data_IF_428202768181
#
_entry.id   IF_428202768181
#
_cell.length_a   1.000
_cell.length_b   1.000
_cell.length_c   1.000
_cell.angle_alpha   90.00
_cell.angle_beta   90.00
_cell.angle_gamma   90.00
#
_symmetry.space_group_name_H-M   'P 1'
#
loop_
_entity.id
_entity.type
_entity.pdbx_description
1 polymer ?
#
# COMPACT_ATOMS: atom_id res chain seq x y z
N UNK A 1 -1.86 4.57 25.76
CA UNK A 1 -2.04 4.70 24.38
C UNK A 1 -0.82 4.48 23.75
N UNK A 2 -1.33 3.30 22.55
CA UNK A 2 -0.50 2.60 21.51
C UNK A 2 -0.40 3.58 20.24
N UNK A 3 0.61 3.97 19.68
CA UNK A 3 0.60 4.56 18.40
C UNK A 3 0.79 3.22 17.34
N UNK A 4 -0.22 3.16 16.29
CA UNK A 4 -0.18 2.08 15.42
C UNK A 4 -0.03 2.83 13.66
N UNK A 5 1.13 2.60 13.05
CA UNK A 5 1.10 2.28 11.70
C UNK A 5 0.24 1.39 10.97
N UNK A 6 -0.85 1.75 10.16
CA UNK A 6 -0.92 0.92 9.22
C UNK A 6 0.07 0.62 7.73
N UNK A 7 0.32 0.10 7.45
CA UNK A 7 0.84 0.02 6.29
C UNK A 7 -0.41 -0.93 4.88
N UNK A 8 -0.68 0.03 3.99
CA UNK A 8 -1.16 -0.57 2.58
C UNK A 8 -0.13 -1.25 1.77
N UNK A 9 0.19 -2.28 1.71
CA UNK A 9 1.33 -2.94 0.82
C UNK A 9 1.04 -2.98 -0.59
N UNK A 10 -0.18 -2.14 -1.20
CA UNK A 10 -0.52 -2.06 -2.55
C UNK A 10 0.21 -1.74 -3.54
N UNK A 11 0.91 -2.86 -4.62
CA UNK A 11 1.60 -2.71 -5.78
C UNK A 11 1.01 -2.24 -6.82
N UNK A 12 -0.49 -2.42 -7.03
CA UNK A 12 -0.84 -2.67 -8.71
C UNK A 12 -1.05 -0.84 -8.59
N UNK A 13 -0.78 0.27 -8.31
CA UNK A 13 -0.71 1.47 -8.93
C UNK A 13 -2.98 1.72 -8.59
N UNK A 14 -3.79 0.95 -8.05
CA UNK A 14 -4.88 0.95 -8.25
C UNK A 14 -5.43 1.43 -6.83
N UNK A 15 -6.14 2.35 -6.92
CA UNK A 15 -6.86 2.88 -5.34
C UNK A 15 -7.91 1.83 -5.00
N UNK A 16 -8.00 1.11 -4.20
CA UNK A 16 -8.97 0.41 -3.15
C UNK A 16 -8.35 0.42 -2.16
N UNK A 17 -9.10 1.46 -1.21
CA UNK A 17 -8.58 0.97 -0.08
C UNK A 17 -9.41 0.11 0.44
N UNK A 18 -8.40 -1.14 1.56
CA UNK A 18 -8.92 -2.09 1.95
C UNK A 18 -9.94 -0.94 3.28
N UNK A 19 -11.40 -1.74 2.98
CA UNK A 19 -12.01 -2.19 4.40
C UNK A 19 -11.42 -2.14 5.72
N UNK A 20 -10.96 -3.11 5.69
CA UNK A 20 -9.93 -3.32 7.27
C UNK A 20 -9.71 -1.96 7.84
N UNK A 21 -8.59 -1.62 6.72
CA UNK A 21 -7.92 0.02 7.41
C UNK A 21 -8.81 0.82 8.01
N UNK A 22 -9.94 1.18 7.31
CA UNK A 22 -11.04 1.89 8.06
C UNK A 22 -12.14 1.27 9.32
N UNK A 23 -12.43 0.09 9.49
CA UNK A 23 -12.75 -0.65 10.42
C UNK A 23 -11.56 -0.76 11.49
N UNK A 24 -10.82 -1.18 11.28
CA UNK A 24 -9.85 -1.00 12.13
C UNK A 24 -9.20 -0.06 12.65
N UNK A 25 -9.18 0.95 12.19
CA UNK A 25 -8.86 2.39 12.62
C UNK A 25 -9.83 3.30 13.50
N UNK A 26 -10.84 3.06 13.08
CA UNK A 26 -12.57 3.10 14.03
C UNK A 26 -12.28 2.96 15.36
N UNK A 27 -12.40 1.35 15.45
CA UNK A 27 -11.98 0.84 16.71
C UNK A 27 -10.68 1.51 17.24
N UNK A 28 -10.00 1.56 17.51
CA UNK A 28 -8.79 1.39 17.91
C UNK A 28 -8.59 3.12 18.31
N UNK A 29 -8.93 3.97 17.37
CA UNK A 29 -9.74 5.33 17.82
C UNK A 29 -10.36 5.68 18.71
N UNK A 30 -11.67 4.83 18.54
CA UNK A 30 -12.76 4.90 19.76
C UNK A 30 -12.02 4.51 21.29
N UNK A 31 -11.04 3.36 21.27
CA UNK A 31 -9.91 2.94 22.25
C UNK A 31 -9.09 4.09 22.42
N UNK A 32 -8.52 4.88 22.03
CA UNK A 32 -7.60 6.15 22.43
C UNK A 32 -6.61 6.35 22.02
N UNK A 33 -6.64 5.19 21.05
CA UNK A 33 -5.15 4.67 20.46
C UNK A 33 -5.18 5.88 19.36
N UNK A 34 -3.64 6.03 18.74
CA UNK A 34 -3.41 7.16 17.82
C UNK A 34 -3.09 6.12 16.62
N UNK A 35 -3.64 6.48 15.37
CA UNK A 35 -4.04 5.76 14.26
C UNK A 35 -3.14 6.04 13.09
N UNK A 36 -2.11 6.26 12.36
CA UNK A 36 -1.94 6.61 11.07
C UNK A 36 -1.82 5.46 9.73
N UNK A 37 -1.84 6.02 8.59
CA UNK A 37 -1.64 5.47 7.39
C UNK A 37 -0.58 5.68 6.44
N UNK A 38 0.47 4.75 6.19
CA UNK A 38 1.00 4.66 4.93
C UNK A 38 0.49 3.20 3.67
N UNK A 39 0.35 4.74 2.60
CA UNK A 39 -0.15 3.60 1.35
C UNK A 39 0.09 3.68 0.47
N UNK A 40 0.86 2.28 -0.08
CA UNK A 40 2.03 2.55 -1.04
C UNK A 40 1.28 2.44 -2.80
N UNK A 41 0.08 2.55 -2.91
CA UNK A 41 -0.69 2.38 -4.07
C UNK A 41 -0.17 3.03 -5.05
N UNK A 42 0.11 4.65 -4.87
CA UNK A 42 0.03 5.51 -6.20
C UNK A 42 1.46 5.97 -6.00
N UNK A 43 2.96 4.96 -5.70
CA UNK A 43 3.95 4.83 -6.04
C UNK A 43 4.38 4.93 -7.34
N UNK A 44 5.05 5.64 -8.16
CA UNK A 44 5.40 5.67 -9.47
C UNK A 44 5.92 4.40 -10.46
N UNK A 45 6.95 3.82 -9.01
CA UNK A 45 7.80 2.75 -9.55
C UNK A 45 6.85 1.84 -9.10
N UNK A 46 5.88 1.47 -8.56
CA UNK A 46 4.88 0.50 -9.15
C UNK A 46 3.78 0.00 -10.12
N UNK A 47 3.54 1.69 -10.92
CA UNK A 47 2.19 1.58 -11.76
C UNK A 47 2.71 0.65 -12.79
N UNK A 48 4.24 1.20 -13.22
CA UNK A 48 5.42 0.46 -14.25
C UNK A 48 5.17 -1.32 -14.47
N UNK A 49 5.03 -1.51 -12.75
CA UNK A 49 4.68 -2.94 -12.95
C UNK A 49 3.60 -3.83 -13.26
N UNK A 50 2.38 -2.69 -12.81
CA UNK A 50 1.07 -3.55 -13.62
C UNK A 50 0.66 -3.51 -15.05
N UNK A 51 1.66 -2.44 -15.80
CA UNK A 51 1.57 -2.30 -16.87
C UNK A 51 2.29 -3.79 -17.80
N UNK A 52 3.62 -3.79 -17.03
CA UNK A 52 4.37 -4.94 -17.74
C UNK A 52 3.76 -6.31 -17.94
N UNK A 53 2.97 -6.60 -16.75
CA UNK A 53 2.19 -7.34 -16.16
C UNK A 53 1.07 -7.89 -17.08
N UNK A 54 0.26 -7.31 -17.32
CA UNK A 54 -0.81 -7.14 -18.00
C UNK A 54 -0.71 -7.46 -19.98
N UNK A 55 0.72 -7.01 -20.06
CA UNK A 55 0.97 -6.71 -21.27
C UNK A 55 2.20 -8.33 -21.56
N UNK A 56 2.03 -8.54 -20.40
CA UNK A 56 3.00 -10.08 -20.91
C UNK A 56 1.71 -11.59 -20.57
N UNK A 57 0.63 -10.86 -19.86
CA UNK A 57 -0.03 -11.93 -19.72
C UNK A 57 -1.65 -11.89 -20.97
N UNK A 58 -1.15 -10.83 -22.05
CA UNK A 58 -1.97 -10.47 -22.79
C UNK A 58 -3.34 -9.99 -22.95
N UNK A 59 -3.66 -9.64 -21.44
CA UNK A 59 -4.54 -9.12 -20.54
C UNK A 59 -5.21 -8.12 -20.52
N UNK A 60 -3.94 -7.30 -21.38
CA UNK A 60 -4.38 -5.64 -21.08
C UNK A 60 -4.83 -4.94 -22.56
N UNK A 61 -5.78 -4.52 -21.73
CA UNK A 61 -6.27 -3.06 -22.36
C UNK A 61 -5.72 -1.62 -22.09
N UNK A 62 -5.75 -0.62 -22.53
CA UNK A 62 -4.62 0.57 -22.21
C UNK A 62 -5.98 1.54 -21.04
N UNK A 63 -5.63 1.02 -20.01
CA UNK A 63 -6.17 2.14 -19.62
C UNK A 63 -6.12 3.38 -19.25
N UNK A 64 -7.28 4.56 -19.08
CA UNK A 64 -6.33 5.91 -19.14
C UNK A 64 -6.61 6.39 -17.92
N UNK A 65 -6.17 5.24 -17.02
CA UNK A 65 -6.27 5.45 -15.44
C UNK A 65 -4.67 6.66 -15.65
N UNK A 66 -3.78 6.28 -15.60
CA UNK A 66 -2.90 7.42 -15.85
C UNK A 66 -2.83 8.68 -16.46
N UNK A 67 -4.47 9.03 -16.90
CA UNK A 67 -4.30 10.36 -17.38
C UNK A 67 -5.43 11.03 -16.06
N UNK A 68 -5.68 10.08 -14.90
CA UNK A 68 -6.73 10.77 -13.63
C UNK A 68 -6.10 10.36 -12.58
N UNK A 69 -4.75 9.85 -12.62
CA UNK A 69 -4.15 9.70 -11.32
C UNK A 69 -2.71 10.36 -11.61
N UNK A 70 -2.24 11.44 -10.22
CA UNK A 70 -0.75 11.38 -10.18
C UNK A 70 0.09 10.38 -8.98
N UNK A 71 0.87 9.94 -9.85
CA UNK A 71 1.97 9.46 -9.53
C UNK A 71 3.04 10.16 -8.41
N UNK A 72 3.18 9.21 -7.17
CA UNK A 72 4.20 9.95 -5.97
C UNK A 72 5.11 9.42 -7.28
N UNK A 73 6.60 10.31 -7.74
CA UNK A 73 7.84 10.01 -7.76
C UNK A 73 9.08 9.87 -7.19
N UNK A 74 8.14 9.95 -5.44
CA UNK A 74 9.53 10.02 -4.15
C UNK A 74 9.78 8.50 -4.07
N UNK A 75 10.48 8.10 -3.56
CA UNK A 75 11.46 6.97 -3.14
C UNK A 75 10.41 6.20 -2.02
N UNK A 76 9.86 5.41 -2.15
CA UNK A 76 9.08 4.62 -1.17
C UNK A 76 9.64 4.24 0.53
N UNK A 77 10.60 3.70 -0.01
CA UNK A 77 11.41 3.75 1.36
C UNK A 77 11.63 4.33 2.05
N UNK A 78 12.38 6.04 1.50
CA UNK A 78 12.87 7.25 2.28
C UNK A 78 11.53 7.50 2.77
N UNK A 79 10.26 7.75 1.93
CA UNK A 79 9.11 7.99 3.10
C UNK A 79 8.52 7.34 3.80
N UNK A 80 8.57 6.06 3.83
CA UNK A 80 8.04 5.33 4.50
C UNK A 80 8.92 5.03 5.89
N UNK A 81 10.34 5.20 5.80
CA UNK A 81 11.33 5.55 7.00
C UNK A 81 11.07 6.87 7.51
N UNK A 82 10.38 8.19 6.73
CA UNK A 82 10.46 9.41 7.74
C UNK A 82 8.77 9.06 7.96
N UNK A 83 7.90 8.56 7.76
CA UNK A 83 6.61 8.50 8.10
C UNK A 83 7.19 7.46 9.97
N UNK A 84 7.62 7.00 9.63
CA UNK A 84 8.50 5.68 10.85
C UNK A 84 8.69 6.71 11.69
N UNK A 85 9.81 7.59 11.83
CA UNK A 85 10.79 8.39 12.06
C UNK A 85 9.90 9.86 13.20
N UNK A 86 8.64 10.35 11.93
CA UNK A 86 7.80 10.91 12.66
C UNK A 86 6.92 10.82 13.45
N UNK A 87 6.20 10.07 13.24
CA UNK A 87 4.99 8.96 13.64
C UNK A 87 5.08 8.18 15.05
N UNK A 88 6.61 7.57 14.97
CA UNK A 88 7.28 6.68 15.99
C UNK A 88 6.45 5.82 16.76
N UNK A 89 5.81 4.79 16.06
CA UNK A 89 4.69 3.87 15.76
C UNK A 89 5.18 2.94 16.96
N UNK A 90 4.76 2.52 18.09
CA UNK A 90 4.73 1.33 18.35
C UNK A 90 4.58 -0.11 17.57
N UNK A 91 3.45 -0.49 17.20
CA UNK A 91 3.48 -1.29 16.32
C UNK A 91 3.17 -0.61 14.83
N UNK A 92 3.77 -1.38 13.99
CA UNK A 92 3.10 -1.84 12.27
C UNK A 92 2.37 -2.93 12.19
N UNK A 93 1.19 -2.56 11.43
CA UNK A 93 0.63 -3.60 11.47
C UNK A 93 0.06 -3.40 9.76
N UNK A 94 0.16 -4.39 9.21
CA UNK A 94 -0.35 -4.81 7.65
C UNK A 94 -1.16 -6.34 7.50
N UNK A 95 -1.62 -6.40 6.31
CA UNK A 95 -2.43 -7.22 5.69
C UNK A 95 -2.30 -7.04 4.18
N UNK A 96 -1.89 -8.29 3.29
CA UNK A 96 -1.78 -8.02 1.99
C UNK A 96 -3.41 -8.59 1.53
N UNK A 97 -4.17 -8.04 1.50
CA UNK A 97 -5.49 -8.50 0.99
C UNK A 97 -5.40 -8.45 -0.58
N UNK A 98 -5.56 -9.33 -1.49
CA UNK A 98 -5.96 -9.12 -2.84
C UNK A 98 -6.77 -8.53 -3.29
N UNK A 99 -6.88 -7.50 -4.31
CA UNK A 99 -7.72 -6.62 -4.62
C UNK A 99 -7.78 -6.68 -5.88
N UNK A 100 -7.00 -7.70 -6.50
CA UNK A 100 -7.39 -8.28 -7.96
C UNK A 100 -8.08 -9.52 -7.60
N UNK A 101 -8.66 -9.56 -8.91
CA UNK A 101 -9.02 -11.48 -9.50
C UNK A 101 -8.11 -11.89 -10.17
N UNK A 102 -7.30 -12.15 -9.90
CA UNK A 102 -6.04 -13.00 -10.65
C UNK A 102 -5.27 -12.98 -9.08
N UNK A 103 -5.12 -14.23 -8.52
CA UNK A 103 -4.80 -14.59 -7.71
C UNK A 103 -3.45 -14.33 -7.31
N UNK A 104 -2.46 -13.70 -8.05
CA UNK A 104 -0.90 -13.86 -8.11
C UNK A 104 -0.98 -12.37 -7.49
N UNK A 105 -1.90 -11.31 -7.31
CA UNK A 105 -1.80 -9.62 -7.01
C UNK A 105 -1.86 -10.10 -5.29
N UNK A 106 -2.31 -11.09 -4.52
CA UNK A 106 -2.13 -11.31 -3.51
C UNK A 106 -0.37 -11.76 -2.92
N UNK A 107 0.15 -12.27 -3.56
CA UNK A 107 1.49 -13.03 -3.39
C UNK A 107 2.46 -11.66 -3.47
N UNK A 108 2.04 -10.88 -4.59
CA UNK A 108 2.91 -9.94 -4.89
C UNK A 108 3.03 -8.73 -3.55
N UNK A 109 1.73 -8.11 -3.02
CA UNK A 109 1.56 -7.54 -1.94
C UNK A 109 2.27 -7.99 -0.86
N UNK A 110 2.06 -9.34 -0.46
CA UNK A 110 3.14 -10.01 0.32
C UNK A 110 4.29 -9.39 0.20
N UNK A 111 4.91 -10.19 -0.70
CA UNK A 111 6.18 -9.79 -1.05
C UNK A 111 7.18 -8.17 -0.75
N UNK A 112 5.95 -7.15 -1.27
CA UNK A 112 6.39 -5.62 -1.42
C UNK A 112 5.93 -5.37 0.23
N UNK A 113 4.98 -5.91 0.77
CA UNK A 113 4.97 -5.39 2.28
C UNK A 113 6.44 -5.76 2.78
N UNK A 114 6.54 -7.22 3.33
CA UNK A 114 7.76 -7.49 3.70
C UNK A 114 8.87 -6.70 2.91
N UNK A 115 9.03 -6.50 2.01
CA UNK A 115 10.24 -5.74 1.69
C UNK A 115 10.40 -4.23 1.82
N UNK A 116 9.01 -3.68 1.83
CA UNK A 116 9.38 -2.35 2.54
C UNK A 116 9.52 -2.11 4.09
N UNK A 117 8.93 -3.18 4.81
CA UNK A 117 9.22 -3.29 6.69
C UNK A 117 10.47 -4.04 6.51
N UNK A 118 11.23 -4.80 5.69
CA UNK A 118 12.74 -4.97 5.97
C UNK A 118 13.91 -3.96 5.78
N UNK A 119 13.08 -3.04 5.34
CA UNK A 119 14.48 -2.06 4.59
C UNK A 119 14.01 -0.73 5.61
N UNK A 120 13.55 -0.94 6.37
CA UNK A 120 13.08 0.18 8.00
C UNK A 120 13.97 -0.10 9.19
#
# INVERSE_FOLDING_TARGET
MTKILFLNPNKWGRGITTIWIASHSSVLKQNGHKVELFDSTFYKEWSDNEVKFNTKNKQYKDSDYLNFVEYNENNIIKDLQKKVDVFNPDIIFWSAISSHIHGEGEYVNIEHGYNLLKNI
#
